data_IF_906346747557
#
_entry.id   IF_906346747557
#
_cell.length_a   1.000
_cell.length_b   1.000
_cell.length_c   1.000
_cell.angle_alpha   90.00
_cell.angle_beta   90.00
_cell.angle_gamma   90.00
#
_symmetry.space_group_name_H-M   'P 1'
#
loop_
_entity.id
_entity.type
_entity.pdbx_description
1 polymer ?
#
# COMPACT_ATOMS: atom_id res chain seq x y z
N UNK A 1 -6.92 15.48 -3.36
CA UNK A 1 -6.19 14.74 -3.18
C UNK A 1 -6.22 13.41 -2.28
N UNK A 2 -6.37 12.00 -2.52
CA UNK A 2 -6.13 11.13 -1.55
C UNK A 2 -4.63 10.55 -0.95
N UNK A 3 -4.79 10.38 0.18
CA UNK A 3 -3.30 9.69 0.77
C UNK A 3 -3.78 7.95 0.84
N UNK A 4 -2.39 7.45 0.05
CA UNK A 4 -2.59 6.05 0.01
C UNK A 4 -1.13 5.30 0.59
N UNK A 5 -1.45 4.45 1.79
CA UNK A 5 -0.68 3.90 2.46
C UNK A 5 -0.49 2.26 2.57
N UNK A 6 0.68 1.95 1.88
CA UNK A 6 0.87 0.87 1.08
C UNK A 6 1.85 -0.09 2.03
N UNK A 7 1.79 -1.08 2.42
CA UNK A 7 2.34 -2.27 3.24
C UNK A 7 2.59 -3.26 2.30
N UNK A 8 3.60 -3.71 1.94
CA UNK A 8 4.53 -4.73 1.50
C UNK A 8 6.39 -4.63 1.73
N UNK A 9 6.69 -6.12 1.50
CA UNK A 9 7.84 -6.90 1.98
C UNK A 9 8.23 -6.73 0.25
N UNK A 10 9.80 -7.30 0.37
CA UNK A 10 10.76 -7.88 -0.45
C UNK A 10 10.68 -9.11 -0.82
N UNK A 11 9.74 -10.33 -0.12
CA UNK A 11 9.81 -11.51 -0.20
C UNK A 11 8.34 -12.27 -0.33
N UNK A 12 7.33 -11.02 -0.46
CA UNK A 12 5.67 -10.99 -0.86
C UNK A 12 5.15 -10.90 -2.00
N UNK A 13 5.20 -12.36 -2.73
CA UNK A 13 4.22 -13.27 -3.67
C UNK A 13 3.32 -12.50 -3.99
N UNK A 14 2.03 -12.56 -3.31
CA UNK A 14 1.54 -12.05 -3.50
C UNK A 14 1.07 -10.02 -3.66
N UNK A 15 1.89 -9.38 -3.32
CA UNK A 15 2.18 -8.51 -3.16
C UNK A 15 2.88 -8.25 -4.82
N UNK A 16 3.82 -8.76 -5.06
CA UNK A 16 4.32 -8.66 -6.46
C UNK A 16 2.89 -8.89 -7.47
N UNK A 17 2.37 -9.85 -7.19
CA UNK A 17 1.40 -10.38 -8.13
C UNK A 17 0.00 -9.47 -8.03
N UNK A 18 -0.09 -8.25 -6.97
CA UNK A 18 -1.00 -6.80 -7.24
C UNK A 18 -0.41 -6.09 -7.88
N UNK A 19 1.23 -6.09 -8.11
CA UNK A 19 1.73 -4.71 -8.43
C UNK A 19 1.79 -4.64 -9.62
N UNK A 20 1.96 -6.41 -10.46
CA UNK A 20 1.66 -6.51 -12.09
C UNK A 20 0.68 -6.30 -12.48
N UNK A 21 -0.44 -7.26 -11.81
CA UNK A 21 -2.09 -7.02 -12.07
C UNK A 21 -2.25 -5.61 -12.78
N UNK A 22 -2.64 -4.83 -11.99
CA UNK A 22 -2.98 -3.58 -11.32
C UNK A 22 -2.94 -2.59 -10.51
N UNK A 23 -2.25 -2.74 -9.65
CA UNK A 23 -1.76 -1.87 -8.71
C UNK A 23 -0.96 -0.28 -9.48
N UNK A 24 0.05 -0.97 -10.13
CA UNK A 24 1.53 -0.26 -10.26
C UNK A 24 1.30 0.83 -11.28
N UNK A 25 0.08 0.06 -12.81
CA UNK A 25 -0.37 1.20 -13.85
C UNK A 25 -1.43 2.30 -13.14
N UNK A 26 -2.50 1.73 -12.40
CA UNK A 26 -3.58 2.36 -11.83
C UNK A 26 -2.88 3.54 -10.61
N UNK A 27 -2.30 3.22 -9.86
CA UNK A 27 -1.36 4.52 -9.13
C UNK A 27 -0.40 5.20 -9.91
N UNK A 28 0.31 4.64 -10.65
CA UNK A 28 1.04 5.66 -11.51
C UNK A 28 -0.20 6.78 -11.94
N UNK A 29 -1.02 6.41 -12.98
CA UNK A 29 -1.71 7.37 -13.36
C UNK A 29 -2.85 7.92 -12.59
N UNK A 30 -3.22 7.60 -11.20
CA UNK A 30 -3.48 8.26 -10.33
C UNK A 30 -2.65 9.38 -9.83
N UNK A 31 -1.17 9.14 -8.90
CA UNK A 31 -0.52 10.53 -9.41
C UNK A 31 -0.65 11.42 -10.00
N UNK A 32 -0.16 10.93 -11.50
CA UNK A 32 -0.18 11.33 -12.47
C UNK A 32 -1.29 12.74 -12.93
N UNK A 33 -2.17 12.26 -12.78
CA UNK A 33 -3.75 13.03 -12.69
C UNK A 33 -3.75 14.13 -11.45
N UNK A 34 -2.96 14.11 -10.11
CA UNK A 34 -2.94 14.66 -9.03
C UNK A 34 -4.01 14.27 -8.18
N UNK A 35 -4.81 12.69 -8.23
CA UNK A 35 -5.95 12.91 -7.42
C UNK A 35 -5.44 12.04 -6.51
N UNK A 36 -3.74 11.40 -6.51
CA UNK A 36 -3.53 10.76 -5.09
C UNK A 36 -2.38 10.92 -4.76
N UNK A 37 -1.71 11.11 -3.76
CA UNK A 37 -0.54 10.60 -2.88
C UNK A 37 -0.08 9.28 -2.74
N UNK A 38 1.18 8.79 -2.49
CA UNK A 38 1.38 7.28 -1.99
C UNK A 38 2.44 7.64 -1.01
N UNK A 39 2.45 6.52 -0.04
CA UNK A 39 3.59 5.89 0.76
C UNK A 39 3.67 4.89 0.86
N UNK A 40 4.79 4.29 0.76
CA UNK A 40 4.84 2.65 0.70
C UNK A 40 5.74 2.79 2.36
N UNK A 41 5.08 1.23 2.61
CA UNK A 41 6.14 1.32 4.47
C UNK A 41 6.38 -0.41 4.15
N UNK A 42 7.89 -1.02 4.20
CA UNK A 42 8.04 -2.20 4.43
C UNK A 42 8.16 -2.91 5.96
N UNK A 43 7.48 -3.96 5.71
CA UNK A 43 7.22 -4.86 7.05
C UNK A 43 8.37 -5.66 7.18
N UNK A 44 8.53 -6.08 8.33
CA UNK A 44 9.66 -7.55 8.21
C UNK A 44 9.25 -9.00 8.07
N UNK A 45 7.85 -9.30 7.42
CA UNK A 45 7.15 -10.35 7.48
C UNK A 45 7.03 -10.19 5.61
N UNK A 46 6.75 -11.39 5.07
CA UNK A 46 6.87 -12.78 5.33
C UNK A 46 8.43 -13.01 5.56
N UNK A 47 8.79 -14.19 6.32
CA UNK A 47 10.58 -14.59 6.08
C UNK A 47 10.48 -14.70 4.65
N UNK A 48 11.90 -14.65 4.34
CA UNK A 48 13.11 -13.67 4.86
C UNK A 48 12.80 -12.97 5.16
N UNK A 49 11.60 -11.69 4.77
CA UNK A 49 11.61 -10.69 4.74
C UNK A 49 12.16 -9.95 6.06
N UNK A 50 12.66 -10.27 6.91
CA UNK A 50 12.76 -9.63 8.55
C UNK A 50 14.78 -9.14 8.07
N UNK A 51 14.98 -9.71 6.92
CA UNK A 51 16.52 -9.03 5.76
C UNK A 51 16.14 -7.91 4.84
N UNK A 52 14.66 -7.72 4.89
CA UNK A 52 14.14 -6.51 3.76
C UNK A 52 15.56 -5.52 3.86
N UNK A 53 15.89 -5.24 3.20
CA UNK A 53 16.93 -3.90 3.36
C UNK A 53 16.07 -2.52 3.38
N UNK A 54 14.79 -2.13 2.72
CA UNK A 54 13.74 -0.80 3.28
C UNK A 54 13.04 -1.01 4.24
N UNK A 55 13.14 -2.10 4.44
CA UNK A 55 12.41 -2.31 6.39
C UNK A 55 13.59 -1.71 7.09
N UNK A 56 15.14 -2.37 6.77
CA UNK A 56 16.26 -2.22 7.71
C UNK A 56 16.28 -0.86 7.38
N UNK A 57 16.37 0.05 6.48
CA UNK A 57 16.72 1.53 6.46
C UNK A 57 15.94 2.61 7.32
N UNK A 58 14.79 2.09 7.72
CA UNK A 58 13.60 3.03 8.11
C UNK A 58 12.53 2.15 9.38
N UNK A 59 13.84 0.99 10.10
CA UNK A 59 12.77 0.21 10.63
C UNK A 59 11.92 0.90 11.46
N UNK A 60 11.95 1.74 12.41
CA UNK A 60 10.96 2.89 13.45
C UNK A 60 9.80 3.44 12.94
N UNK A 61 9.86 3.83 11.97
CA UNK A 61 8.26 4.60 11.16
C UNK A 61 7.80 3.47 10.34
N UNK A 62 8.49 2.35 9.55
CA UNK A 62 7.91 1.08 8.67
C UNK A 62 6.95 0.66 10.38
N UNK A 63 8.11 0.23 11.44
CA UNK A 63 7.17 -0.41 12.54
C UNK A 63 5.94 0.22 13.20
N UNK A 64 6.42 1.29 13.21
CA UNK A 64 4.87 2.59 14.02
C UNK A 64 3.79 2.30 13.18
N UNK A 65 3.74 2.64 11.87
CA UNK A 65 2.96 2.97 10.81
C UNK A 65 2.04 1.23 10.69
N UNK A 66 2.92 0.43 10.82
CA UNK A 66 2.34 -1.02 10.83
C UNK A 66 1.33 -1.25 11.58
N UNK A 67 1.86 -0.80 12.86
CA UNK A 67 1.60 -0.98 14.37
C UNK A 67 0.35 -0.58 14.41
N UNK A 68 0.13 0.91 13.93
CA UNK A 68 -1.16 1.59 13.99
C UNK A 68 -2.40 1.73 13.55
N UNK A 69 -2.28 0.70 12.57
CA UNK A 69 -3.20 0.31 11.59
C UNK A 69 -4.02 -0.99 11.80
N UNK A 70 -2.84 -1.76 12.92
CA UNK A 70 -3.02 -3.53 13.54
C UNK A 70 -2.84 -3.99 11.97
N UNK A 71 -1.93 -3.80 11.12
CA UNK A 71 -1.38 -4.56 9.56
C UNK A 71 -0.93 -5.70 10.46
N UNK A 72 -1.04 -6.79 9.90
CA UNK A 72 -0.80 -8.15 10.13
C UNK A 72 -0.84 -9.53 9.04
N UNK A 73 -0.64 -8.76 7.77
CA UNK A 73 -0.88 -9.04 6.30
C UNK A 73 -0.37 -8.25 5.51
N UNK A 74 0.05 -9.08 3.96
CA UNK A 74 0.66 -8.23 3.10
C UNK A 74 0.53 -8.74 1.79
N UNK A 75 -0.49 -8.05 0.55
CA UNK A 75 -0.29 -6.64 0.23
C UNK A 75 -1.15 -5.92 1.14
N UNK A 76 -1.06 -4.42 2.11
CA UNK A 76 -1.96 -4.31 2.79
C UNK A 76 -2.40 -2.36 2.21
N UNK A 77 -3.13 -1.83 2.16
CA UNK A 77 -3.70 -0.88 1.48
C UNK A 77 -4.77 0.23 2.20
N UNK A 78 -3.99 1.06 2.68
CA UNK A 78 -5.18 2.22 3.54
C UNK A 78 -5.14 3.28 2.73
N UNK A 79 -6.04 4.14 2.41
CA UNK A 79 -6.96 4.64 2.00
C UNK A 79 -7.56 5.96 2.69
N UNK A 80 -6.95 7.01 3.08
CA UNK A 80 -7.43 8.67 3.90
C UNK A 80 -8.20 7.79 5.10
N UNK A 81 -6.85 6.57 5.53
CA UNK A 81 -7.13 6.10 6.32
C UNK A 81 -8.16 4.95 7.03
N UNK A 82 -8.82 4.39 5.89
CA UNK A 82 -9.74 3.37 5.60
C UNK A 82 -9.10 2.18 4.84
N UNK A 83 -8.83 0.96 5.70
CA UNK A 83 -8.82 -0.58 4.98
C UNK A 83 -9.38 -0.32 3.77
N UNK A 84 -8.38 -0.73 2.33
CA UNK A 84 -8.69 -0.91 1.39
C UNK A 84 -8.67 -2.76 0.99
N UNK A 85 -9.61 -3.47 0.33
CA UNK A 85 -9.52 -4.65 0.58
C UNK A 85 -9.12 -4.78 -0.69
N UNK A 86 -7.63 -5.66 -1.01
CA UNK A 86 -6.44 -5.44 -2.24
C UNK A 86 -8.19 -5.75 -4.01
N UNK A 87 -8.90 -7.20 -3.32
CA UNK A 87 -9.81 -8.15 -4.06
C UNK A 87 -10.43 -6.81 -4.83
N UNK A 88 -10.43 -5.62 -4.62
CA UNK A 88 -11.56 -4.63 -4.77
C UNK A 88 -11.11 -4.23 -6.49
N UNK A 89 -10.15 -4.47 -6.78
CA UNK A 89 -9.63 -4.46 -8.27
C UNK A 89 -9.68 -2.52 -8.56
N UNK A 90 -8.52 -2.75 -9.92
CA UNK A 90 -7.88 -1.18 -10.31
C UNK A 90 -9.51 -0.03 -10.17
N UNK A 91 -11.22 -0.73 -10.45
CA UNK A 91 -12.15 0.03 -10.41
C UNK A 91 -12.56 0.16 -9.06
N UNK A 92 -12.36 -0.87 -7.91
CA UNK A 92 -12.63 -0.79 -6.72
C UNK A 92 -11.80 0.60 -6.27
N UNK A 93 -10.65 0.31 -6.51
CA UNK A 93 -9.56 1.03 -6.01
C UNK A 93 -9.58 2.66 -6.64
N UNK A 94 -10.28 2.88 -7.67
CA UNK A 94 -10.13 4.08 -8.08
C UNK A 94 -10.96 5.04 -7.99
N UNK A 95 -12.51 4.17 -7.43
CA UNK A 95 -13.96 4.66 -7.25
C UNK A 95 -13.53 5.33 -5.39
N UNK A 96 -12.63 4.48 -4.84
CA UNK A 96 -12.55 5.04 -3.60
C UNK A 96 -11.61 6.12 -3.29
N UNK A 97 -10.75 6.31 -4.42
CA UNK A 97 -9.90 7.60 -4.36
C UNK A 97 -11.02 8.66 -5.06
N UNK A 98 -11.53 8.50 -5.64
CA UNK A 98 -12.45 9.33 -6.26
C UNK A 98 -13.42 10.04 -4.86
N UNK A 99 -14.03 8.99 -4.43
CA UNK A 99 -15.08 9.19 -3.27
C UNK A 99 -14.58 9.84 -1.82
N UNK A 100 -13.12 9.65 -1.70
CA UNK A 100 -12.35 10.05 -0.73
C UNK A 100 -12.03 11.85 -1.22
N UNK A 101 -12.09 11.82 -2.71
CA UNK A 101 -11.50 13.27 -3.19
C UNK A 101 -12.99 14.37 -3.00
N UNK A 102 -14.08 13.42 -2.88
CA UNK A 102 -15.61 14.39 -2.95
C UNK A 102 -15.68 14.99 -1.93
N UNK A 103 -14.87 14.50 -0.99
CA UNK A 103 -15.22 14.86 0.62
C UNK A 103 -14.62 15.89 1.19
#
# INVERSE_FOLDING_TARGET
MSLVERFTNCSCGPCANLNNSWYNATTANLINSGSMTHIVYNVYWPSPGECDPMHLLNKTDNDFRTNYYGCNSVPWVEINGTTFATAGGATGFTNAINTGNSQ
#
